data_IF_084594426242
#
_entry.id   IF_084594426242
#
_cell.length_a   1.000
_cell.length_b   1.000
_cell.length_c   1.000
_cell.angle_alpha   90.00
_cell.angle_beta   90.00
_cell.angle_gamma   90.00
#
_symmetry.space_group_name_H-M   'P 1'
#
loop_
_entity.id
_entity.type
_entity.pdbx_description
1 polymer ?
#
# COMPACT_ATOMS: atom_id res chain seq x y z
N UNK A 1 5.67 14.54 21.18
CA UNK A 1 5.42 13.63 21.17
C UNK A 1 5.48 12.99 19.29
N UNK A 2 6.43 12.43 18.75
CA UNK A 2 6.64 12.51 17.72
C UNK A 2 5.45 11.31 17.40
N UNK A 3 4.31 11.87 16.48
CA UNK A 3 2.95 10.63 16.11
C UNK A 3 3.69 9.59 15.74
N UNK A 4 3.50 8.17 15.68
CA UNK A 4 3.91 6.59 14.90
C UNK A 4 3.95 7.14 13.77
N UNK A 5 4.91 6.74 12.56
CA UNK A 5 4.09 7.28 11.35
C UNK A 5 3.58 6.19 11.03
N UNK A 6 3.22 5.19 11.05
CA UNK A 6 2.38 4.18 10.93
C UNK A 6 0.61 4.56 10.88
N UNK A 7 0.84 5.19 12.15
CA UNK A 7 -0.73 6.20 12.60
C UNK A 7 -1.42 7.23 11.50
N UNK A 8 -0.67 7.38 10.95
CA UNK A 8 -1.34 8.38 9.29
C UNK A 8 -1.93 7.58 8.66
N UNK A 9 -2.14 6.07 8.34
CA UNK A 9 -2.24 5.28 7.49
C UNK A 9 -3.55 5.04 7.50
N UNK A 10 -4.16 5.37 9.05
CA UNK A 10 -5.32 5.07 9.07
C UNK A 10 -5.92 3.42 9.53
N UNK A 11 -5.01 3.03 9.61
CA UNK A 11 -5.18 1.11 10.23
C UNK A 11 -5.61 1.38 11.87
N UNK A 12 -6.06 0.70 12.06
CA UNK A 12 -7.06 -0.19 13.16
C UNK A 12 -6.37 -0.96 13.52
N UNK A 13 -6.62 -1.47 15.06
CA UNK A 13 -6.43 -2.70 15.71
C UNK A 13 -7.49 -3.73 15.38
N UNK A 14 -6.78 -4.94 15.13
CA UNK A 14 -7.69 -6.12 14.18
C UNK A 14 -7.61 -6.83 13.00
N UNK A 15 -7.02 -4.80 11.93
CA UNK A 15 -7.05 -5.30 10.36
C UNK A 15 -5.88 -6.29 10.17
N UNK A 16 -6.60 -6.67 9.36
CA UNK A 16 -5.58 -7.72 8.56
C UNK A 16 -5.13 -7.29 7.05
N UNK A 17 -3.75 -7.21 7.71
CA UNK A 17 -2.91 -6.38 6.21
C UNK A 17 -2.07 -7.02 5.21
N UNK A 18 -2.45 -7.53 4.29
CA UNK A 18 -1.24 -8.51 2.94
C UNK A 18 -0.06 -7.17 2.58
N UNK A 19 0.80 -7.61 2.75
CA UNK A 19 2.18 -7.00 2.53
C UNK A 19 2.46 -7.54 1.26
N UNK A 20 2.48 -6.83 0.34
CA UNK A 20 3.45 -7.38 -1.16
C UNK A 20 4.81 -6.27 -2.08
N UNK A 21 5.79 -7.04 -2.45
CA UNK A 21 7.16 -6.21 -2.49
C UNK A 21 8.01 -6.03 -1.35
N UNK A 22 7.76 -6.84 -0.65
CA UNK A 22 8.56 -6.71 0.75
C UNK A 22 10.35 -7.05 -0.02
N UNK A 23 11.33 -6.41 0.40
CA UNK A 23 12.84 -6.32 -0.09
C UNK A 23 13.75 -5.96 1.47
N UNK A 24 14.96 -5.61 0.77
CA UNK A 24 15.31 -5.72 2.02
C UNK A 24 15.85 -3.93 2.07
N UNK A 25 15.09 -3.55 1.33
CA UNK A 25 15.49 -1.70 1.46
C UNK A 25 14.35 -1.16 2.17
N UNK A 26 12.98 -1.80 2.16
CA UNK A 26 11.67 -1.58 3.05
C UNK A 26 12.07 -1.46 4.49
N UNK A 27 11.14 -0.34 5.06
CA UNK A 27 11.32 0.14 6.08
C UNK A 27 11.00 -1.10 7.41
N UNK A 28 12.02 -1.63 8.02
CA UNK A 28 11.32 -2.60 9.10
C UNK A 28 10.71 -1.61 10.17
N UNK A 29 11.20 -0.44 10.99
CA UNK A 29 10.55 0.26 11.65
C UNK A 29 9.06 0.48 11.23
N UNK A 30 9.16 0.67 9.84
CA UNK A 30 7.26 1.50 9.54
C UNK A 30 6.79 0.04 9.40
N UNK A 31 7.02 -1.37 9.43
CA UNK A 31 6.49 -2.66 9.28
C UNK A 31 5.95 -2.80 10.72
N UNK A 32 6.94 -2.95 11.74
CA UNK A 32 6.55 -2.90 13.07
C UNK A 32 5.69 -1.55 13.72
N UNK A 33 5.78 -0.95 13.71
CA UNK A 33 4.86 0.13 13.69
C UNK A 33 3.56 -0.13 13.46
N UNK A 34 3.23 -0.29 12.07
CA UNK A 34 1.56 -0.97 11.94
C UNK A 34 1.54 -2.31 12.24
N UNK A 35 2.46 -3.44 12.58
CA UNK A 35 2.44 -4.48 13.20
C UNK A 35 1.70 -4.21 14.66
N UNK A 36 2.46 -3.08 15.42
CA UNK A 36 2.21 -2.99 16.98
C UNK A 36 0.53 -2.30 16.83
N UNK A 37 -0.13 -1.53 15.50
CA UNK A 37 -1.00 -0.72 15.39
C UNK A 37 -2.33 -1.66 15.67
N UNK A 38 -2.08 -2.48 14.53
CA UNK A 38 -3.18 -3.88 13.93
C UNK A 38 -3.10 -5.02 15.15
N UNK A 39 -1.93 -4.91 15.55
CA UNK A 39 -1.86 -6.00 16.61
C UNK A 39 -1.66 -7.69 15.72
N UNK A 40 -1.52 -7.20 14.85
CA UNK A 40 -1.22 -8.86 13.84
C UNK A 40 -0.14 -8.43 13.08
N UNK A 41 0.72 -9.74 12.80
CA UNK A 41 1.72 -9.51 11.67
C UNK A 41 1.07 -9.23 10.18
N UNK A 42 1.63 -8.64 9.37
CA UNK A 42 1.94 -8.44 7.86
C UNK A 42 1.65 -10.09 7.55
N UNK A 43 0.37 -10.12 6.42
CA UNK A 43 0.26 -11.17 5.54
C UNK A 43 1.57 -11.34 4.38
N UNK A 44 2.09 -12.45 3.73
CA UNK A 44 2.68 -12.20 2.51
C UNK A 44 2.76 -13.31 1.79
N UNK A 45 2.42 -13.13 0.13
CA UNK A 45 2.71 -14.56 -0.27
C UNK A 45 1.26 -14.88 -0.25
N UNK A 46 0.89 -15.91 -0.86
CA UNK A 46 -0.24 -16.61 -1.29
C UNK A 46 -1.26 -16.80 -0.03
N UNK A 47 -2.36 -15.48 -0.14
CA UNK A 47 -3.07 -15.49 1.37
C UNK A 47 -4.28 -16.23 0.81
N UNK A 48 -5.16 -16.48 1.90
CA UNK A 48 -6.32 -17.09 2.17
C UNK A 48 -7.89 -16.25 2.29
N UNK A 49 -7.57 -15.67 3.09
CA UNK A 49 -8.54 -15.10 3.70
C UNK A 49 -8.38 -13.55 3.21
N UNK A 50 -9.79 -12.60 3.00
CA UNK A 50 -9.64 -11.18 2.61
C UNK A 50 -9.12 -10.38 3.98
N UNK A 51 -8.27 -9.67 3.22
CA UNK A 51 -7.63 -8.84 3.54
C UNK A 51 -8.35 -7.28 3.91
N UNK A 52 -8.32 -6.48 5.25
CA UNK A 52 -8.93 -5.04 5.46
C UNK A 52 -8.00 -3.96 4.76
N UNK A 53 -6.43 -4.23 4.18
CA UNK A 53 -5.92 -3.54 3.44
C UNK A 53 -4.49 -3.75 2.49
N UNK A 54 -4.11 -3.63 1.59
CA UNK A 54 -2.92 -4.13 0.57
C UNK A 54 -2.14 -3.21 1.41
N UNK A 55 -0.77 -3.55 1.39
CA UNK A 55 0.64 -2.91 1.09
C UNK A 55 1.50 -3.42 0.24
N UNK A 56 1.70 -2.49 -0.89
CA UNK A 56 2.80 -2.31 -2.18
C UNK A 56 3.63 -1.85 -1.76
N UNK A 57 5.05 -2.52 -1.57
CA UNK A 57 6.19 -1.81 -2.15
C UNK A 57 7.00 -1.77 -3.03
N UNK A 58 6.06 -0.77 -3.93
CA UNK A 58 6.73 -0.59 -5.21
C UNK A 58 8.11 0.20 -6.02
N UNK A 59 8.65 -0.07 -6.63
CA UNK A 59 10.02 0.50 -7.27
C UNK A 59 9.71 0.81 -9.05
N UNK A 60 9.98 1.46 -9.63
CA UNK A 60 9.98 1.71 -10.99
C UNK A 60 10.22 0.24 -12.03
N UNK A 61 11.11 -0.38 -11.16
CA UNK A 61 11.92 -1.71 -11.85
C UNK A 61 11.67 -2.96 -11.29
N UNK A 62 10.09 -2.62 -10.49
CA UNK A 62 9.31 -4.15 -10.06
C UNK A 62 8.34 -4.41 -10.96
N UNK A 63 8.20 -3.82 -12.31
CA UNK A 63 7.75 -4.00 -13.49
C UNK A 63 6.14 -3.67 -14.04
N UNK A 64 5.15 -4.12 -13.87
CA UNK A 64 3.78 -3.76 -14.07
C UNK A 64 2.89 -3.33 -12.90
N UNK A 65 2.57 -2.04 -12.48
CA UNK A 65 1.57 -1.40 -11.64
C UNK A 65 0.82 -1.72 -11.67
N UNK A 66 0.37 -2.01 -12.77
CA UNK A 66 -1.30 -2.22 -12.96
C UNK A 66 -1.34 -3.99 -12.35
N UNK A 67 -1.03 -4.84 -12.91
CA UNK A 67 -1.07 -5.89 -12.36
C UNK A 67 -0.77 -6.71 -11.14
N UNK A 68 -0.02 -5.47 -10.47
CA UNK A 68 0.20 -5.58 -8.96
C UNK A 68 -1.32 -4.96 -7.86
N UNK A 69 -1.64 -4.24 -8.76
CA UNK A 69 -2.78 -3.21 -8.36
C UNK A 69 -4.38 -4.24 -8.54
N UNK A 70 -3.69 -5.17 -9.71
CA UNK A 70 -5.33 -5.41 -9.95
C UNK A 70 -5.02 -7.14 -9.03
N UNK A 71 -4.26 -7.68 -8.92
CA UNK A 71 -3.75 -8.91 -7.77
C UNK A 71 -4.01 -8.20 -5.92
N UNK A 72 -3.55 -7.17 -5.87
CA UNK A 72 -4.35 -7.09 -4.96
C UNK A 72 -5.16 -6.67 -4.08
N UNK A 73 -6.10 -6.01 -5.28
CA UNK A 73 -7.87 -6.12 -5.46
C UNK A 73 -8.33 -7.43 -5.32
N UNK A 74 -7.46 -8.68 -5.37
CA UNK A 74 -8.68 -10.32 -5.31
C UNK A 74 -8.39 -10.14 -3.76
N UNK A 75 -7.49 -9.91 -3.26
CA UNK A 75 -7.88 -10.45 -1.49
C UNK A 75 -8.30 -9.37 -0.76
N UNK A 76 -8.76 -8.16 -1.41
CA UNK A 76 -8.90 -6.85 -0.48
C UNK A 76 -10.51 -7.02 -0.34
N UNK A 77 -11.04 -6.44 0.53
CA UNK A 77 -12.39 -6.64 1.15
C UNK A 77 -13.15 -5.36 0.27
N UNK A 78 -14.19 -5.33 -0.47
CA UNK A 78 -15.10 -4.30 -0.60
C UNK A 78 -15.05 -3.03 -0.11
N UNK A 79 -15.11 -2.67 1.68
CA UNK A 79 -14.23 -1.49 1.76
C UNK A 79 -12.88 -1.51 2.08
N UNK A 80 -11.80 -2.35 2.02
CA UNK A 80 -10.85 -1.66 1.90
C UNK A 80 -9.73 -0.86 1.36
N UNK A 81 -8.51 -1.00 1.20
CA UNK A 81 -7.75 0.44 1.17
C UNK A 81 -6.15 -0.36 0.43
N UNK A 82 -6.10 -0.01 -0.37
CA UNK A 82 -4.35 -0.30 -1.19
C UNK A 82 -3.71 0.76 -0.62
N UNK A 83 -2.66 0.38 -0.11
CA UNK A 83 -1.31 1.74 0.16
C UNK A 83 -0.18 1.26 -0.97
N UNK A 84 0.18 2.25 -1.98
CA UNK A 84 1.39 1.87 -2.39
C UNK A 84 2.68 2.47 -1.91
N UNK A 85 3.45 2.15 -1.50
CA UNK A 85 4.81 2.89 -1.08
C UNK A 85 5.97 2.86 -2.42
N UNK A 86 6.58 3.83 -2.07
CA UNK A 86 7.33 4.08 -3.38
C UNK A 86 8.09 4.91 -2.90
N UNK A 87 9.64 4.74 -3.07
CA UNK A 87 10.88 5.34 -3.07
C UNK A 87 10.86 6.84 -3.40
N UNK A 88 11.37 7.81 -2.13
CA UNK A 88 10.98 9.33 -2.97
C UNK A 88 12.06 9.60 -3.78
N UNK A 89 12.04 10.68 -4.25
CA UNK A 89 12.66 11.48 -5.14
C UNK A 89 14.10 11.53 -4.46
N UNK A 90 15.11 10.49 -5.56
CA UNK A 90 16.64 10.97 -5.52
C UNK A 90 16.87 9.51 -4.59
N UNK A 91 15.99 8.63 -4.63
CA UNK A 91 16.50 7.05 -4.20
C UNK A 91 16.29 6.23 -5.46
N UNK A 92 17.24 4.91 -5.24
CA UNK A 92 16.75 3.77 -6.22
C UNK A 92 15.25 3.47 -6.38
N UNK A 93 14.95 2.98 -7.49
CA UNK A 93 13.63 3.01 -7.88
C UNK A 93 12.74 3.81 -7.30
N UNK A 94 13.22 5.10 -7.65
CA UNK A 94 11.95 5.72 -7.50
C UNK A 94 10.73 5.96 -8.55
N UNK A 95 9.26 6.15 -8.22
CA UNK A 95 8.47 5.84 -8.93
C UNK A 95 7.79 7.52 -9.03
N UNK A 96 7.69 7.94 -10.14
CA UNK A 96 6.96 9.29 -10.30
C UNK A 96 5.47 9.34 -10.42
N UNK A 97 5.12 10.61 -9.54
CA UNK A 97 3.48 10.47 -8.90
C UNK A 97 2.49 10.07 -10.20
N UNK A 98 3.02 10.32 -11.60
CA UNK A 98 2.13 10.40 -12.58
C UNK A 98 2.12 8.82 -13.00
N UNK A 99 3.06 7.91 -12.56
CA UNK A 99 2.78 6.40 -12.95
C UNK A 99 1.63 5.79 -12.13
N UNK A 100 1.75 6.13 -10.95
CA UNK A 100 0.77 6.07 -9.84
C UNK A 100 -0.82 7.01 -9.99
N UNK A 101 -0.63 7.94 -10.86
CA UNK A 101 -2.23 8.41 -11.19
C UNK A 101 -2.87 7.60 -12.72
N UNK A 102 -1.62 7.37 -13.60
CA UNK A 102 -2.28 6.49 -14.74
C UNK A 102 -2.25 4.76 -14.52
N UNK A 103 -1.69 4.55 -13.64
CA UNK A 103 -2.23 3.15 -13.13
C UNK A 103 -3.25 2.70 -12.60
N UNK A 104 -3.29 3.50 -10.98
CA UNK A 104 -4.80 2.99 -10.87
C UNK A 104 -6.13 3.66 -11.51
N UNK A 105 -6.51 4.27 -12.33
CA UNK A 105 -7.75 4.09 -12.94
C UNK A 105 -7.59 2.72 -13.86
N UNK A 106 -6.74 2.58 -14.43
CA UNK A 106 -6.27 1.59 -15.20
C UNK A 106 -6.72 -0.12 -14.37
N UNK A 107 -6.33 0.08 -13.39
CA UNK A 107 -6.63 -1.16 -12.14
C UNK A 107 -8.17 -0.96 -11.98
N UNK A 108 -8.94 -0.04 -11.58
CA UNK A 108 -10.16 0.08 -11.26
C UNK A 108 -10.32 1.26 -10.26
N UNK A 109 -9.18 1.46 -9.77
CA UNK A 109 -8.77 2.39 -8.10
C UNK A 109 -9.07 4.09 -8.45
N UNK A 110 -9.24 4.68 -7.21
CA UNK A 110 -8.87 6.26 -7.54
C UNK A 110 -7.89 6.13 -6.56
N UNK A 111 -7.19 7.49 -6.54
CA UNK A 111 -6.21 7.90 -5.63
C UNK A 111 -7.14 9.00 -4.67
N UNK A 112 -6.88 8.81 -3.23
CA UNK A 112 -7.39 9.51 -2.58
C UNK A 112 -6.29 10.59 -1.89
N UNK A 113 -5.39 10.14 -1.69
CA UNK A 113 -4.15 10.68 -0.55
C UNK A 113 -2.33 10.37 -0.98
N UNK A 114 -2.18 11.19 -0.77
CA UNK A 114 -0.54 11.12 -0.66
C UNK A 114 0.34 11.64 0.55
N UNK A 115 1.00 10.74 1.11
CA UNK A 115 1.67 11.65 2.76
C UNK A 115 3.26 10.85 3.18
N UNK A 116 4.24 11.70 3.57
CA UNK A 116 5.60 10.93 3.87
C UNK A 116 4.99 9.80 5.15
N UNK A 117 5.90 8.72 5.05
CA UNK A 117 5.38 7.26 6.09
C UNK A 117 6.97 7.15 6.38
N UNK A 118 8.11 7.43 5.92
CA UNK A 118 9.50 7.39 6.41
C UNK A 118 10.41 8.49 5.80
N UNK A 119 11.44 8.10 6.32
CA UNK A 119 12.61 9.22 5.59
C UNK A 119 12.45 8.76 4.09
N UNK A 120 12.51 7.23 3.74
CA UNK A 120 13.26 7.16 2.22
C UNK A 120 11.73 6.72 1.29
N UNK A 121 10.49 6.59 2.04
CA UNK A 121 9.42 5.87 1.30
C UNK A 121 8.08 6.92 1.91
N UNK A 122 7.19 7.58 0.40
CA UNK A 122 6.27 7.83 0.33
C UNK A 122 4.95 7.14 0.47
N UNK A 123 3.47 7.18 0.52
CA UNK A 123 2.71 6.29 0.43
C UNK A 123 1.16 6.88 0.11
N UNK A 124 0.57 5.94 -1.19
CA UNK A 124 -0.33 6.71 -2.09
C UNK A 124 -1.43 6.16 -1.43
N UNK A 125 -2.42 6.78 -0.93
CA UNK A 125 -3.52 5.50 -1.01
C UNK A 125 -4.22 5.97 -2.40
N UNK A 126 -4.80 4.58 -2.32
CA UNK A 126 -5.81 4.04 -3.54
C UNK A 126 -6.64 3.42 -2.95
N UNK A 127 -8.22 3.59 -3.63
CA UNK A 127 -9.92 2.76 -2.67
C UNK A 127 -10.23 2.28 -4.26
N UNK A 128 -10.99 0.97 -4.33
CA UNK A 128 -11.63 0.61 -5.41
C UNK A 128 -12.66 1.84 -5.69
N UNK A 129 -12.60 2.13 -7.53
CA UNK A 129 -13.83 2.92 -7.21
C UNK A 129 -14.92 2.30 -7.25
N UNK A 130 -16.59 2.37 -6.50
CA UNK A 130 -17.45 2.26 -6.45
C UNK A 130 -18.30 2.34 -8.08
N UNK A 131 -18.37 0.85 -8.41
CA UNK A 131 -18.83 1.20 -9.90
C UNK A 131 -20.37 1.43 -9.67
N UNK A 132 -21.02 2.36 -9.49
CA UNK A 132 -21.88 2.94 -10.14
C UNK A 132 -22.86 2.03 -11.08
N UNK A 133 -22.69 0.60 -10.83
CA UNK A 133 -23.39 -0.15 -12.19
C UNK A 133 -25.40 0.50 -11.64
N UNK A 134 -25.22 0.99 -12.76
CA UNK A 134 -26.45 1.19 -13.10
C UNK A 134 -27.31 0.03 -14.03
#
# INVERSE_FOLDING_TARGET
MTTPMGSRLGFETGFLILEVGYSSDCDEALRGQIETITGNQLLSGEVHEVVDAVIIWWRDDDGDLVDELVDGLTYLADTGQIWVFTPKVGRPGHVEPSDIQDAAPTAGLSQTSSLSIAPDWSATRLVARKSSKR
#
